data_IF_240627052101
#
_entry.id   IF_240627052101
#
_cell.length_a   1.000
_cell.length_b   1.000
_cell.length_c   1.000
_cell.angle_alpha   90.00
_cell.angle_beta   90.00
_cell.angle_gamma   90.00
#
_symmetry.space_group_name_H-M   'P 1'
#
loop_
_entity.id
_entity.type
_entity.pdbx_description
1 polymer ?
#
# COMPACT_ATOMS: atom_id res chain seq x y z
N UNK A 1 7.70 9.82 6.75
CA UNK A 1 8.33 10.29 5.60
C UNK A 1 9.13 9.65 4.84
N UNK A 2 9.48 8.18 5.06
CA UNK A 2 10.52 7.46 4.31
C UNK A 2 10.15 5.89 4.44
N UNK A 3 9.96 5.26 4.01
CA UNK A 3 9.72 3.71 4.08
C UNK A 3 10.79 2.94 3.17
N UNK A 4 12.10 2.35 4.17
CA UNK A 4 12.87 1.79 3.53
C UNK A 4 14.29 2.52 3.00
N UNK A 5 14.66 1.88 1.86
CA UNK A 5 15.41 2.74 0.96
C UNK A 5 14.67 3.42 -0.12
N UNK A 6 13.78 4.09 0.54
CA UNK A 6 12.69 4.58 -0.74
C UNK A 6 12.24 6.12 -1.08
N UNK A 7 11.67 6.71 -1.72
CA UNK A 7 10.97 7.80 -2.19
C UNK A 7 9.56 7.64 -0.94
N UNK A 8 9.33 6.88 -1.06
CA UNK A 8 7.71 6.66 -0.50
C UNK A 8 7.84 6.50 1.39
N UNK A 9 6.61 6.85 1.69
CA UNK A 9 6.17 6.69 3.07
C UNK A 9 5.64 5.66 3.88
N UNK A 10 5.28 4.80 2.23
CA UNK A 10 3.84 3.66 2.74
C UNK A 10 3.29 3.00 1.59
N UNK A 11 2.31 2.77 1.54
CA UNK A 11 0.98 2.51 0.80
C UNK A 11 -0.16 2.59 1.73
N UNK A 12 -1.08 2.76 0.68
CA UNK A 12 -2.73 2.46 0.99
C UNK A 12 -3.09 1.02 0.16
N UNK A 13 -3.44 0.60 0.49
CA UNK A 13 -4.45 -0.67 -0.16
C UNK A 13 -5.90 -0.32 0.33
N UNK A 14 -6.77 -1.12 -0.77
CA UNK A 14 -8.64 -1.60 -0.49
C UNK A 14 -8.60 -2.90 -1.00
N UNK A 15 -10.22 -3.15 -0.68
CA UNK A 15 -10.51 -4.49 -1.00
C UNK A 15 -10.64 -4.59 -2.58
N UNK A 16 -10.00 -3.97 -3.78
CA UNK A 16 -10.08 -4.19 -4.89
C UNK A 16 -8.79 -4.16 -5.29
N UNK A 17 -7.42 -3.88 -4.51
CA UNK A 17 -5.91 -3.88 -4.85
C UNK A 17 -5.82 -4.89 -5.10
N UNK A 18 -5.93 -6.16 -4.69
CA UNK A 18 -5.16 -7.43 -4.99
C UNK A 18 -5.89 -7.85 -6.44
N UNK A 19 -7.06 -7.86 -7.01
CA UNK A 19 -7.69 -8.08 -7.94
C UNK A 19 -7.08 -6.77 -8.98
N UNK A 20 -6.83 -5.65 -8.66
CA UNK A 20 -6.79 -4.74 -10.23
C UNK A 20 -4.85 -5.65 -9.82
N UNK A 21 -4.24 -6.11 -9.06
CA UNK A 21 -2.90 -6.57 -9.35
C UNK A 21 -2.97 -7.45 -10.32
N UNK A 22 -3.92 -8.45 -9.86
CA UNK A 22 -3.95 -10.13 -10.68
C UNK A 22 -4.40 -9.07 -12.66
N UNK A 23 -5.57 -8.14 -12.38
CA UNK A 23 -6.12 -8.10 -13.42
C UNK A 23 -4.75 -7.42 -14.81
N UNK A 24 -3.68 -6.71 -13.94
CA UNK A 24 -2.21 -6.61 -14.44
C UNK A 24 -1.47 -7.14 -14.60
N UNK A 25 -1.49 -8.45 -14.69
CA UNK A 25 -0.50 -9.90 -14.96
C UNK A 25 0.28 -9.72 -13.63
N UNK A 26 0.10 -8.79 -12.76
CA UNK A 26 0.93 -8.95 -11.69
C UNK A 26 0.84 -10.09 -10.20
N UNK A 27 1.59 -10.78 -9.76
CA UNK A 27 1.88 -11.65 -8.85
C UNK A 27 2.11 -11.35 -7.43
N UNK A 28 1.38 -10.51 -6.50
CA UNK A 28 1.88 -10.25 -5.53
C UNK A 28 2.81 -11.13 -4.23
N UNK A 29 2.36 -12.13 -4.50
CA UNK A 29 3.32 -13.06 -3.56
C UNK A 29 4.86 -13.18 -3.71
N UNK A 30 5.32 -12.73 -5.71
CA UNK A 30 6.65 -12.98 -6.07
C UNK A 30 7.04 -11.69 -5.29
N UNK A 31 6.48 -10.60 -5.63
CA UNK A 31 7.08 -9.71 -5.03
C UNK A 31 7.42 -9.65 -3.65
N UNK A 32 6.48 -9.95 -2.81
CA UNK A 32 6.71 -10.28 -1.46
C UNK A 32 7.87 -10.60 -1.08
N UNK A 33 7.91 -11.99 -1.53
CA UNK A 33 8.99 -13.20 -1.62
C UNK A 33 10.31 -12.79 -1.91
N UNK A 34 10.37 -11.58 -2.93
CA UNK A 34 11.50 -10.96 -3.35
C UNK A 34 11.58 -9.68 -2.62
N UNK A 35 10.83 -9.31 -0.85
CA UNK A 35 10.84 -8.12 -0.84
C UNK A 35 11.17 -6.60 -1.81
N UNK A 36 10.14 -7.21 -2.96
CA UNK A 36 9.69 -5.50 -3.81
C UNK A 36 8.54 -5.18 -3.69
N UNK A 37 8.23 -5.03 -2.45
CA UNK A 37 6.85 -4.01 -2.27
C UNK A 37 6.79 -2.71 -3.31
N UNK A 38 7.94 -2.10 -2.85
CA UNK A 38 7.94 -0.60 -3.65
C UNK A 38 7.37 -0.90 -5.08
N UNK A 39 8.68 -1.86 -6.12
CA UNK A 39 8.06 -1.95 -7.25
C UNK A 39 6.30 -2.46 -7.43
N UNK A 40 5.67 -3.22 -6.86
CA UNK A 40 4.92 -4.00 -7.07
C UNK A 40 3.78 -2.57 -6.62
N UNK A 41 3.53 -1.35 -5.62
CA UNK A 41 2.99 -0.63 -5.79
C UNK A 41 2.90 0.58 -6.50
N UNK A 42 4.87 0.79 -6.78
CA UNK A 42 4.53 1.12 -7.99
C UNK A 42 3.88 1.29 -9.45
N UNK A 43 3.44 -0.15 -9.71
CA UNK A 43 2.76 -0.53 -10.63
C UNK A 43 1.06 -0.56 -10.48
N UNK A 44 1.06 -1.17 -9.39
CA UNK A 44 -1.27 -1.46 -8.72
C UNK A 44 -1.22 0.11 -8.46
N UNK A 45 -0.71 0.75 -8.07
CA UNK A 45 -1.14 2.00 -7.31
C UNK A 45 -0.63 2.00 -5.65
N UNK A 46 -1.08 3.18 -5.07
CA UNK A 46 -1.24 2.78 -3.34
C UNK A 46 -0.14 3.75 -3.06
N UNK A 47 1.02 4.21 -3.23
CA UNK A 47 2.31 4.47 -3.10
C UNK A 47 1.64 5.40 -2.12
N UNK A 48 2.20 5.65 -0.99
CA UNK A 48 1.96 7.65 -0.51
C UNK A 48 3.20 8.10 0.01
N UNK A 49 3.05 9.24 -0.57
CA UNK A 49 4.42 10.06 -0.38
C UNK A 49 3.81 11.50 0.29
N UNK A 50 4.56 11.40 1.54
CA UNK A 50 4.73 12.52 2.43
C UNK A 50 5.33 13.84 2.30
N UNK A 51 6.59 13.61 1.64
CA UNK A 51 7.84 14.24 1.39
C UNK A 51 8.41 13.91 2.75
N UNK A 52 9.74 14.79 3.25
CA UNK A 52 10.45 15.46 4.55
C UNK A 52 9.72 15.46 5.31
N UNK A 53 8.60 14.93 6.32
CA UNK A 53 8.22 15.23 7.44
C UNK A 53 8.35 16.01 8.72
N UNK A 54 9.84 16.10 8.74
CA UNK A 54 10.77 16.65 9.27
C UNK A 54 10.56 16.35 11.23
N UNK A 55 9.68 15.20 11.55
CA UNK A 55 9.88 14.65 12.44
C UNK A 55 10.08 12.50 12.43
N UNK A 56 10.22 12.11 13.00
CA UNK A 56 9.83 10.66 13.08
C UNK A 56 9.94 10.08 14.72
N UNK A 57 8.70 9.76 14.71
CA UNK A 57 7.73 8.75 15.99
C UNK A 57 7.61 7.27 15.63
N UNK A 58 8.54 6.75 14.96
CA UNK A 58 7.90 5.21 14.01
C UNK A 58 6.64 5.34 12.96
N UNK A 59 6.21 4.08 12.70
CA UNK A 59 4.75 3.96 12.31
C UNK A 59 3.54 3.94 12.23
N UNK A 60 3.03 4.78 11.40
CA UNK A 60 1.44 4.45 12.11
C UNK A 60 0.67 3.65 11.20
N UNK A 61 -0.66 2.74 11.22
CA UNK A 61 -1.23 2.08 10.94
C UNK A 61 -2.97 2.02 10.93
N UNK A 62 -3.65 2.51 9.90
CA UNK A 62 -4.96 2.89 10.21
C UNK A 62 -5.47 1.84 9.59
N UNK A 63 -6.83 1.19 9.91
CA UNK A 63 -7.81 0.01 9.31
C UNK A 63 -9.18 0.49 8.92
N UNK A 64 -9.60 1.03 8.26
CA UNK A 64 -11.34 1.27 7.90
C UNK A 64 -12.20 0.28 6.99
N UNK A 65 -13.09 -0.39 8.35
CA UNK A 65 -14.25 -1.12 7.79
C UNK A 65 -15.01 -0.29 7.66
N UNK A 66 -16.06 -0.60 6.62
CA UNK A 66 -16.93 0.00 6.28
C UNK A 66 -18.46 -0.96 6.99
N UNK A 67 -19.47 -0.44 7.56
CA UNK A 67 -20.41 -1.23 7.23
C UNK A 67 -21.35 -1.37 6.56
N UNK A 68 -21.79 -2.98 6.44
CA UNK A 68 -22.67 -3.31 5.15
C UNK A 68 -24.06 -2.49 5.52
N UNK A 69 -24.38 -1.96 4.44
CA UNK A 69 -25.78 -1.51 4.83
C UNK A 69 -26.78 -2.15 4.79
N UNK A 70 -27.40 -2.44 5.85
CA UNK A 70 -28.18 -3.61 6.60
C UNK A 70 -29.77 -2.37 6.02
N UNK A 71 -30.38 -2.72 5.01
CA UNK A 71 -30.91 -2.11 4.38
C UNK A 71 -32.24 -2.42 5.41
N UNK A 72 -33.16 -0.93 6.24
CA UNK A 72 -34.10 -1.32 6.93
C UNK A 72 -36.00 -1.42 5.75
#
# INVERSE_FOLDING_TARGET
>A
GRDGPTDAAGAVVDGYTYGRALELGLKPEEFLNRNDSYSFFKKVGGHVFTGYTGTNVNDFVVVVVEKEKVWD
#
